data_IF_091765048632
#
_entry.id   IF_091765048632
#
_cell.length_a   1.000
_cell.length_b   1.000
_cell.length_c   1.000
_cell.angle_alpha   90.00
_cell.angle_beta   90.00
_cell.angle_gamma   90.00
#
_symmetry.space_group_name_H-M   'P 1'
#
loop_
_entity.id
_entity.type
_entity.pdbx_description
1 polymer ?
#
# COMPACT_ATOMS: atom_id res chain seq x y z
N UNK A 1 9.91 -10.21 8.14
CA UNK A 1 10.94 -9.47 8.77
C UNK A 1 10.72 -7.62 8.12
N UNK A 2 10.54 -7.90 6.27
CA UNK A 2 10.46 -6.78 5.71
C UNK A 2 9.67 -5.68 6.42
N UNK A 3 8.09 -5.70 7.35
CA UNK A 3 7.69 -4.00 7.94
C UNK A 3 8.80 -4.23 9.14
N UNK A 4 9.32 -4.97 9.47
CA UNK A 4 10.33 -4.97 11.03
C UNK A 4 11.71 -3.58 10.23
N UNK A 5 11.97 -3.75 9.51
CA UNK A 5 12.97 -3.37 8.60
C UNK A 5 12.67 -2.02 8.17
N UNK A 6 11.32 -1.68 7.77
CA UNK A 6 10.55 -0.58 6.89
C UNK A 6 10.43 0.77 7.74
N UNK A 7 9.73 -0.39 9.46
CA UNK A 7 9.56 0.47 10.87
C UNK A 7 10.47 1.16 11.25
N UNK A 8 11.75 0.68 11.21
CA UNK A 8 12.64 0.52 11.64
C UNK A 8 13.66 1.91 11.00
N UNK A 9 13.90 1.84 9.61
CA UNK A 9 14.02 2.89 8.56
C UNK A 9 13.42 4.31 9.18
N UNK A 10 12.08 4.37 9.42
CA UNK A 10 11.24 5.37 9.29
C UNK A 10 11.13 5.92 10.84
N UNK A 11 11.73 4.88 11.62
CA UNK A 11 11.84 5.09 13.24
C UNK A 11 13.30 6.11 12.90
N UNK A 12 14.41 5.74 12.62
CA UNK A 12 15.68 6.13 13.26
C UNK A 12 15.28 7.81 11.84
N UNK A 13 15.01 7.40 10.59
CA UNK A 13 14.30 9.17 10.21
C UNK A 13 13.62 10.10 10.81
N UNK A 14 12.98 9.78 11.61
CA UNK A 14 11.85 10.77 12.41
C UNK A 14 13.23 11.01 13.79
N UNK A 15 13.36 10.09 14.56
CA UNK A 15 14.39 10.32 15.63
C UNK A 15 15.34 11.09 15.46
N UNK A 16 16.46 11.34 14.28
CA UNK A 16 17.32 11.91 13.63
C UNK A 16 16.83 13.69 13.44
N UNK A 17 15.53 13.74 12.78
CA UNK A 17 14.78 14.63 12.89
C UNK A 17 14.47 15.16 13.94
N UNK A 18 13.76 14.44 14.73
CA UNK A 18 13.31 15.70 15.97
C UNK A 18 14.57 15.52 16.95
N UNK A 19 15.71 15.11 16.87
CA UNK A 19 16.52 15.47 17.57
C UNK A 19 17.39 16.67 17.19
N UNK A 20 17.59 16.92 15.82
CA UNK A 20 18.84 17.61 14.94
C UNK A 20 18.34 18.42 14.28
N UNK A 21 16.72 18.35 13.91
CA UNK A 21 15.90 18.92 12.39
C UNK A 21 16.36 18.18 11.44
N UNK A 22 16.22 19.41 10.21
CA UNK A 22 16.97 19.09 9.02
C UNK A 22 18.62 19.33 8.73
N UNK A 23 19.29 18.76 8.43
CA UNK A 23 20.73 18.99 7.41
C UNK A 23 21.05 19.60 6.55
N UNK A 24 20.22 20.08 5.73
CA UNK A 24 19.51 20.67 4.64
C UNK A 24 19.58 19.85 3.34
N UNK A 25 19.76 20.49 2.14
CA UNK A 25 19.33 20.10 0.81
C UNK A 25 20.37 19.38 0.19
N UNK A 26 20.54 17.93 -0.48
CA UNK A 26 21.19 17.55 -1.36
C UNK A 26 20.61 17.17 -2.85
N UNK A 27 21.45 17.65 -4.00
CA UNK A 27 20.98 16.84 -5.35
C UNK A 27 20.99 15.36 -5.56
N UNK A 28 19.94 14.96 -5.94
CA UNK A 28 19.71 13.29 -5.88
C UNK A 28 19.34 13.13 -7.46
N UNK A 29 19.94 12.04 -7.80
CA UNK A 29 19.56 11.92 -9.33
C UNK A 29 18.31 11.32 -9.40
N UNK A 30 17.13 11.22 -10.57
CA UNK A 30 16.05 11.27 -11.06
C UNK A 30 15.76 9.75 -11.12
N UNK A 31 17.17 9.15 -11.51
CA UNK A 31 17.43 7.28 -11.52
C UNK A 31 17.26 7.34 -10.43
N UNK A 32 17.89 7.66 -9.19
CA UNK A 32 17.88 6.73 -7.89
C UNK A 32 16.23 6.98 -7.34
N UNK A 33 15.84 7.98 -7.71
CA UNK A 33 14.08 7.79 -7.06
C UNK A 33 13.15 7.36 -7.92
N UNK A 34 13.35 6.69 -8.79
CA UNK A 34 13.11 5.88 -10.29
C UNK A 34 13.07 4.59 -9.65
N UNK A 35 14.41 4.03 -9.36
CA UNK A 35 14.75 3.25 -8.70
C UNK A 35 13.73 2.50 -7.31
N UNK A 36 14.00 3.08 -6.41
CA UNK A 36 13.21 3.17 -5.57
C UNK A 36 11.69 3.45 -5.83
N UNK A 37 11.36 4.02 -6.57
CA UNK A 37 9.88 3.93 -7.07
C UNK A 37 9.08 2.75 -7.55
N UNK A 38 10.18 2.16 -8.66
CA UNK A 38 9.61 1.22 -9.27
C UNK A 38 9.45 -0.18 -8.83
N UNK A 39 10.25 -0.87 -7.97
CA UNK A 39 9.54 -2.09 -7.32
C UNK A 39 8.71 -1.35 -5.64
N UNK A 40 8.44 -0.41 -5.64
CA UNK A 40 7.70 -0.14 -4.58
C UNK A 40 6.01 -0.14 -5.17
N UNK A 41 6.10 0.12 -6.84
CA UNK A 41 4.44 0.04 -7.39
C UNK A 41 4.24 -1.17 -7.90
N UNK A 42 5.11 -1.86 -7.95
CA UNK A 42 5.00 -3.52 -7.88
C UNK A 42 4.67 -4.19 -6.93
N UNK A 43 5.28 -4.08 -5.55
CA UNK A 43 4.79 -4.05 -4.15
C UNK A 43 2.93 -3.78 -4.11
N UNK A 44 2.77 -2.37 -4.44
CA UNK A 44 1.60 -1.99 -4.32
C UNK A 44 0.37 -2.52 -5.29
N UNK A 45 0.97 -3.30 -6.72
CA UNK A 45 -0.05 -3.77 -7.48
C UNK A 45 -0.08 -5.11 -6.89
N UNK A 46 0.43 -5.61 -6.20
CA UNK A 46 0.72 -7.03 -5.76
C UNK A 46 -0.43 -7.04 -4.57
N UNK A 47 -0.26 -5.99 -3.51
CA UNK A 47 -1.09 -5.80 -2.68
C UNK A 47 -2.33 -5.52 -2.75
N UNK A 48 -2.88 -4.57 -4.04
CA UNK A 48 -4.00 -4.33 -4.41
C UNK A 48 -4.67 -5.93 -4.66
N UNK A 49 -4.23 -6.72 -5.61
CA UNK A 49 -4.69 -7.81 -6.37
C UNK A 49 -4.28 -8.97 -4.74
N UNK A 50 -4.13 -8.32 -3.71
CA UNK A 50 -4.46 -9.41 -2.95
C UNK A 50 -5.44 -9.18 -2.20
N UNK A 51 -6.21 -7.76 -2.14
CA UNK A 51 -7.41 -7.60 -1.90
C UNK A 51 -8.62 -7.94 -2.50
N UNK A 52 -8.95 -8.35 -3.57
CA UNK A 52 -9.38 -8.81 -3.82
C UNK A 52 -10.30 -9.94 -3.37
N UNK A 53 -11.74 -9.63 -2.80
CA UNK A 53 -12.68 -10.81 -2.30
C UNK A 53 -13.13 -11.60 -3.45
N UNK A 54 -14.00 -12.46 -3.19
CA UNK A 54 -14.30 -13.20 -3.35
C UNK A 54 -16.09 -13.23 -4.21
N UNK A 55 -16.55 -12.43 -3.09
CA UNK A 55 -17.47 -11.53 -3.46
C UNK A 55 -17.08 -10.83 -5.06
N UNK A 56 -16.15 -10.45 -5.48
CA UNK A 56 -15.90 -9.46 -6.68
C UNK A 56 -15.37 -8.25 -6.28
N UNK A 57 -15.82 -7.83 -5.17
CA UNK A 57 -15.13 -6.55 -4.65
C UNK A 57 -13.33 -6.60 -3.89
N UNK A 58 -13.72 -5.07 -3.58
CA UNK A 58 -11.81 -4.95 -2.81
C UNK A 58 -12.50 -4.17 -1.89
N UNK A 59 -11.10 -4.79 -1.26
CA UNK A 59 -11.27 -4.56 0.46
C UNK A 59 -10.59 -2.84 0.83
N UNK A 60 -11.41 -2.12 1.15
CA UNK A 60 -10.92 -0.86 2.11
C UNK A 60 -9.99 -0.42 2.89
N UNK A 61 -10.38 -1.63 3.93
CA UNK A 61 -9.55 -1.63 5.03
C UNK A 61 -9.44 -2.89 5.38
N UNK A 62 -8.47 -3.39 6.20
CA UNK A 62 -8.16 -4.61 6.90
C UNK A 62 -7.42 -4.44 8.63
N UNK A 63 -7.52 -5.27 9.57
CA UNK A 63 -7.48 -5.23 10.39
C UNK A 63 -5.71 -5.84 10.29
N UNK A 64 -4.87 -5.40 11.16
CA UNK A 64 -3.82 -6.37 10.96
C UNK A 64 -3.12 -6.72 12.63
N UNK A 65 -3.10 -7.93 12.78
CA UNK A 65 -3.18 -8.51 14.06
C UNK A 65 -1.26 -9.21 14.11
N UNK A 66 -0.76 -8.56 15.38
CA UNK A 66 0.74 -8.70 15.62
C UNK A 66 0.66 -9.59 16.53
N UNK A 67 1.71 -10.76 16.91
CA UNK A 67 2.16 -11.31 17.59
C UNK A 67 3.71 -11.18 17.19
N UNK A 68 4.45 -11.98 18.41
CA UNK A 68 6.16 -11.87 18.40
C UNK A 68 6.38 -12.82 17.35
N UNK A 69 6.00 -13.56 16.60
CA UNK A 69 6.68 -14.41 15.22
C UNK A 69 5.72 -14.30 14.08
N UNK A 70 3.90 -13.93 14.00
CA UNK A 70 3.12 -14.02 13.10
C UNK A 70 2.62 -12.95 12.60
N UNK A 71 1.96 -12.12 11.91
CA UNK A 71 1.18 -11.05 11.18
C UNK A 71 0.33 -11.51 10.70
N UNK A 72 -1.17 -11.43 11.05
CA UNK A 72 -2.02 -11.47 10.17
C UNK A 72 -2.91 -10.94 10.13
N UNK A 73 -3.62 -11.12 9.12
CA UNK A 73 -4.62 -9.83 8.31
C UNK A 73 -6.07 -10.28 8.56
N UNK A 74 -7.18 -9.59 9.47
CA UNK A 74 -8.24 -9.88 9.10
C UNK A 74 -8.96 -8.66 8.34
N UNK A 75 -10.07 -9.01 7.54
CA UNK A 75 -11.01 -8.67 6.90
C UNK A 75 -12.14 -7.43 7.38
N UNK A 76 -12.60 -6.89 7.09
CA UNK A 76 -13.47 -5.80 7.10
C UNK A 76 -14.77 -6.46 6.36
N UNK A 77 -16.17 -5.95 6.71
CA UNK A 77 -16.81 -5.82 5.64
C UNK A 77 -17.10 -5.08 4.32
N UNK A 78 -17.61 -4.87 3.17
CA UNK A 78 -17.27 -4.09 2.02
C UNK A 78 -17.65 -3.06 2.20
N UNK A 79 -16.57 -1.83 1.97
CA UNK A 79 -16.82 -0.55 1.77
C UNK A 79 -17.17 0.13 0.16
N UNK A 80 -17.88 0.88 0.00
CA UNK A 80 -17.98 1.43 -1.34
C UNK A 80 -16.71 2.33 -1.77
N UNK A 81 -15.98 3.23 -0.20
CA UNK A 81 -14.56 3.35 -0.38
C UNK A 81 -13.88 3.04 -0.95
N UNK A 82 -13.66 1.98 -0.85
CA UNK A 82 -12.65 0.53 -1.39
C UNK A 82 -12.73 0.23 -2.82
N UNK A 83 -14.19 0.32 -3.23
CA UNK A 83 -14.21 0.46 -4.72
C UNK A 83 -13.88 1.57 -5.73
N UNK A 84 -14.13 2.88 -4.67
CA UNK A 84 -14.09 3.80 -5.30
C UNK A 84 -11.93 4.37 -5.78
N UNK A 85 -11.49 3.42 -4.66
CA UNK A 85 -10.20 3.16 -4.67
C UNK A 85 -9.29 2.98 -5.63
N UNK A 86 -9.69 1.52 -5.79
CA UNK A 86 -9.25 0.64 -6.61
C UNK A 86 -9.27 1.59 -7.91
N UNK A 87 -10.74 1.67 -8.56
CA UNK A 87 -11.17 2.50 -9.63
C UNK A 87 -10.38 3.39 -10.20
N UNK A 88 -10.07 4.62 -8.95
CA UNK A 88 -9.45 5.41 -9.41
C UNK A 88 -7.65 5.31 -9.32
N UNK A 89 -7.54 3.94 -9.14
CA UNK A 89 -5.62 3.37 -8.52
C UNK A 89 -4.71 3.36 -10.54
N UNK A 90 -5.79 3.11 -11.52
CA UNK A 90 -5.01 2.70 -12.83
C UNK A 90 -4.90 1.52 -12.93
N UNK A 91 -4.87 0.60 -11.77
CA UNK A 91 -4.54 -0.79 -11.74
C UNK A 91 -5.60 -1.90 -12.97
N UNK A 92 -6.85 -1.53 -12.87
CA UNK A 92 -7.70 -1.89 -13.71
C UNK A 92 -7.68 -1.74 -14.37
N UNK A 93 -7.53 -2.64 -15.86
CA UNK A 93 -8.20 -2.41 -17.39
C UNK A 93 -9.52 -2.28 -17.15
N UNK A 94 -10.05 -1.59 -18.52
CA UNK A 94 -11.61 -1.14 -18.57
C UNK A 94 -12.61 -2.57 -18.22
N UNK A 95 -12.11 -4.01 -18.67
CA UNK A 95 -13.51 -5.06 -18.63
C UNK A 95 -13.25 -5.12 -16.53
N UNK A 96 -12.15 -5.18 -16.14
CA UNK A 96 -12.12 -5.46 -14.79
C UNK A 96 -12.84 -4.35 -13.94
N UNK A 97 -12.95 -2.90 -14.46
CA UNK A 97 -13.84 -1.56 -14.13
C UNK A 97 -14.97 -2.34 -14.17
N UNK A 98 -15.34 -2.51 -15.38
CA UNK A 98 -17.17 -2.44 -15.91
C UNK A 98 -17.50 -4.21 -14.64
N UNK A 99 -16.73 -4.92 -14.56
CA UNK A 99 -16.80 -6.18 -13.96
C UNK A 99 -16.89 -6.11 -12.45
N UNK A 100 -16.34 -4.84 -11.48
CA UNK A 100 -16.59 -4.46 -10.27
C UNK A 100 -17.63 -3.35 -10.27
N UNK A 101 -17.98 -2.57 -11.32
CA UNK A 101 -19.36 -2.13 -10.92
C UNK A 101 -20.45 -3.04 -11.35
N UNK A 102 -20.75 -4.19 -11.58
CA UNK A 102 -21.50 -4.90 -12.26
C UNK A 102 -21.84 -5.37 -10.61
N UNK A 103 -20.83 -5.80 -9.84
CA UNK A 103 -20.35 -6.35 -8.36
C UNK A 103 -20.97 -5.65 -7.74
N UNK A 104 -20.78 -4.31 -7.55
CA UNK A 104 -21.18 -3.31 -6.81
C UNK A 104 -23.08 -3.04 -6.64
N UNK A 105 -23.73 -3.21 -7.99
CA UNK A 105 -25.01 -2.67 -7.71
C UNK A 105 -25.41 -4.00 -8.50
#
# INVERSE_FOLDING_TARGET
QVLRSLAKVAADYRSKVYQHGFSGKQTVSTAQIQALLSPSLRIMDKSIASNYRQDGLYNAYNIINYTQDEVAVDYLYPMLEGQVAVLSSGVLNPDEAVQLLDKLY
#
